data_IF_741580057048
#
_entry.id   IF_741580057048
#
_cell.length_a   1.000
_cell.length_b   1.000
_cell.length_c   1.000
_cell.angle_alpha   90.00
_cell.angle_beta   90.00
_cell.angle_gamma   90.00
#
_symmetry.space_group_name_H-M   'P 1'
#
loop_
_entity.id
_entity.type
_entity.pdbx_description
1 polymer ?
#
# COMPACT_ATOMS: atom_id res chain seq x y z
N UNK A 1 15.39 14.43 3.60
CA UNK A 1 15.20 12.99 3.93
C UNK A 1 14.14 12.59 2.55
N UNK A 2 14.00 11.88 1.77
CA UNK A 2 12.98 11.43 0.44
C UNK A 2 11.94 10.25 0.96
N UNK A 3 10.99 11.06 1.95
CA UNK A 3 10.21 10.31 2.60
C UNK A 3 9.06 9.61 1.82
N UNK A 4 8.67 9.66 0.55
CA UNK A 4 7.78 9.21 -0.17
C UNK A 4 9.43 7.75 -0.43
N UNK A 5 10.56 8.32 -0.90
CA UNK A 5 11.39 6.45 -1.11
C UNK A 5 11.37 5.85 -0.01
N UNK A 6 11.51 6.23 0.99
CA UNK A 6 11.24 5.59 2.18
C UNK A 6 10.08 4.77 2.24
N UNK A 7 8.63 5.33 2.35
CA UNK A 7 7.42 4.66 2.50
C UNK A 7 7.19 3.58 1.51
N UNK A 8 7.68 3.70 -0.10
CA UNK A 8 7.84 2.92 -1.25
C UNK A 8 8.46 1.80 -0.81
N UNK A 9 9.74 1.73 -0.21
CA UNK A 9 10.57 0.36 0.47
C UNK A 9 9.51 -0.34 1.16
N UNK A 10 9.15 0.70 2.68
CA UNK A 10 9.15 -0.35 3.62
C UNK A 10 7.28 -1.04 3.25
N UNK A 11 6.72 -0.38 3.00
CA UNK A 11 5.12 -0.92 2.50
C UNK A 11 5.78 -1.73 1.33
N UNK A 12 6.07 -1.10 0.45
CA UNK A 12 6.46 -2.34 -1.06
C UNK A 12 7.07 -3.66 -0.36
N UNK A 13 8.22 -3.79 0.56
CA UNK A 13 8.10 -5.00 1.12
C UNK A 13 7.51 -5.48 1.80
N UNK A 14 6.84 -4.91 2.74
CA UNK A 14 5.65 -5.58 3.80
C UNK A 14 4.25 -6.29 2.86
N UNK A 15 4.38 -5.25 1.93
CA UNK A 15 3.34 -6.23 0.50
C UNK A 15 3.24 -7.31 -0.32
N UNK A 16 5.22 -7.60 0.09
CA UNK A 16 5.47 -8.36 -0.89
C UNK A 16 6.05 -10.19 -0.25
N UNK A 17 6.44 -9.46 1.28
CA UNK A 17 6.59 -10.71 2.20
C UNK A 17 6.24 -11.05 2.91
N UNK A 18 5.84 -10.00 3.86
CA UNK A 18 4.63 -10.57 4.92
C UNK A 18 3.22 -10.85 4.15
N UNK A 19 2.82 -9.87 3.35
CA UNK A 19 1.02 -10.54 2.35
C UNK A 19 1.48 -11.00 1.23
N UNK A 20 2.43 -11.73 0.65
CA UNK A 20 2.79 -12.61 -0.04
C UNK A 20 2.71 -14.28 0.37
N UNK A 21 3.11 -13.78 1.86
CA UNK A 21 3.54 -15.37 2.19
C UNK A 21 1.91 -15.77 2.99
N UNK A 22 1.40 -14.55 3.35
CA UNK A 22 -0.24 -15.02 4.27
C UNK A 22 -0.99 -15.30 2.94
N UNK A 23 -0.89 -14.65 1.38
CA UNK A 23 -1.54 -15.59 0.15
C UNK A 23 -1.14 -16.86 -0.36
N UNK A 24 0.30 -17.06 0.18
CA UNK A 24 0.68 -18.44 -0.16
C UNK A 24 -0.26 -19.82 0.94
N UNK A 25 -0.18 -19.15 2.26
CA UNK A 25 -0.97 -19.61 3.28
C UNK A 25 -2.54 -19.88 2.71
N UNK A 26 -3.37 -18.72 2.37
CA UNK A 26 -4.39 -19.14 2.01
C UNK A 26 -5.01 -19.60 0.90
N UNK A 27 -4.12 -19.73 -0.22
CA UNK A 27 -3.81 -20.05 -1.40
C UNK A 27 -4.25 -22.17 -1.41
N UNK A 28 -3.13 -22.59 -0.44
CA UNK A 28 -2.19 -23.74 0.22
C UNK A 28 -3.66 -24.31 0.78
N UNK A 29 -4.35 -23.33 2.31
CA UNK A 29 -5.19 -23.87 2.61
C UNK A 29 -6.84 -23.82 2.55
N UNK A 30 -7.29 -22.91 1.39
CA UNK A 30 -8.39 -22.81 1.42
C UNK A 30 -8.59 -22.10 -0.22
N UNK A 31 -7.83 -22.29 -0.86
CA UNK A 31 -8.04 -22.24 -2.31
C UNK A 31 -8.11 -20.41 -2.98
N UNK A 32 -8.53 -20.15 -4.37
CA UNK A 32 -8.40 -18.86 -4.78
C UNK A 32 -10.32 -18.43 -4.21
N UNK A 33 -9.85 -17.67 -2.97
CA UNK A 33 -11.35 -16.90 -2.29
C UNK A 33 -11.28 -15.81 -2.76
N UNK A 34 -11.80 -14.89 -2.68
CA UNK A 34 -11.99 -13.38 -2.20
C UNK A 34 -10.98 -13.13 -0.99
N UNK A 35 -10.65 -13.45 -0.57
CA UNK A 35 -9.57 -13.59 0.60
C UNK A 35 -8.78 -13.05 -0.19
N UNK A 36 -7.70 -14.43 -1.10
CA UNK A 36 -7.16 -14.61 -1.77
C UNK A 36 -6.78 -13.63 -2.97
N UNK A 37 -7.84 -12.96 -3.64
CA UNK A 37 -8.13 -11.89 -4.41
C UNK A 37 -7.40 -10.59 -3.70
N UNK A 38 -7.87 -10.32 -2.71
CA UNK A 38 -7.26 -8.75 -1.87
C UNK A 38 -5.77 -9.51 -1.56
N UNK A 39 -5.68 -10.66 -0.92
CA UNK A 39 -3.92 -10.49 -0.85
C UNK A 39 -2.96 -10.38 -2.01
N UNK A 40 -3.60 -10.46 -3.24
CA UNK A 40 -2.97 -11.00 -4.74
C UNK A 40 -3.00 -8.89 -5.03
N UNK A 41 -4.10 -8.57 -5.09
CA UNK A 41 -3.89 -6.94 -4.90
C UNK A 41 -2.94 -6.24 -3.91
N UNK A 42 -2.69 -6.60 -2.87
CA UNK A 42 -1.42 -6.28 -2.10
C UNK A 42 0.11 -6.22 -3.00
N UNK A 43 0.00 -7.51 -3.30
CA UNK A 43 1.22 -8.43 -3.51
C UNK A 43 1.75 -7.26 -5.05
N UNK A 44 0.52 -7.76 -5.76
CA UNK A 44 0.58 -6.67 -7.03
C UNK A 44 1.07 -5.30 -6.61
N UNK A 45 0.79 -4.60 -6.02
CA UNK A 45 0.95 -3.09 -5.59
C UNK A 45 2.39 -3.31 -4.98
N UNK A 46 2.69 -4.30 -4.28
CA UNK A 46 4.16 -4.86 -3.94
C UNK A 46 5.07 -4.75 -4.92
N UNK A 47 4.72 -5.69 -5.65
CA UNK A 47 5.70 -5.51 -7.24
C UNK A 47 6.11 -4.32 -7.84
N UNK A 48 4.71 -3.75 -8.16
CA UNK A 48 5.00 -2.05 -8.33
C UNK A 48 5.97 -1.22 -7.61
N UNK A 49 5.81 -1.32 -6.25
CA UNK A 49 7.06 -0.29 -5.14
C UNK A 49 8.36 -1.12 -5.67
N UNK A 50 8.51 -2.45 -5.59
CA UNK A 50 10.13 -3.22 -5.79
C UNK A 50 10.31 -2.53 -7.36
N UNK A 51 9.43 -2.43 -8.49
CA UNK A 51 9.93 -2.22 -9.98
C UNK A 51 10.53 -0.47 -9.28
N UNK A 52 9.44 0.57 -8.89
CA UNK A 52 10.07 1.68 -8.32
C UNK A 52 11.55 1.88 -7.61
N UNK A 53 11.49 0.80 -6.96
CA UNK A 53 12.60 0.94 -6.07
C UNK A 53 14.15 0.66 -6.93
N UNK A 54 13.81 -0.59 -7.57
CA UNK A 54 15.39 -1.15 -7.92
C UNK A 54 15.57 -0.59 -9.21
N UNK A 55 14.59 0.62 -9.85
CA UNK A 55 14.99 1.40 -11.10
C UNK A 55 15.22 2.54 -11.00
N UNK A 56 14.87 2.87 -9.83
CA UNK A 56 15.52 3.91 -9.03
C UNK A 56 14.83 5.03 -9.65
N UNK A 57 13.09 5.01 -10.17
CA UNK A 57 12.27 5.88 -10.59
C UNK A 57 11.78 7.36 -9.72
N UNK A 58 12.13 8.12 -9.58
CA UNK A 58 12.14 9.04 -8.55
C UNK A 58 11.28 9.56 -8.27
N UNK A 59 10.76 10.22 -9.49
CA UNK A 59 9.39 10.93 -9.38
C UNK A 59 8.13 9.78 -9.28
N UNK A 60 8.34 8.61 -9.24
CA UNK A 60 7.43 7.64 -9.26
C UNK A 60 7.34 7.07 -7.60
N UNK A 61 8.34 7.63 -6.62
CA UNK A 61 8.15 7.46 -5.29
C UNK A 61 6.96 8.10 -4.65
N UNK A 62 7.12 9.11 -5.58
CA UNK A 62 5.81 10.44 -4.85
C UNK A 62 4.17 9.77 -5.45
N UNK A 63 4.18 9.64 -6.54
CA UNK A 63 3.36 8.66 -6.97
C UNK A 63 2.28 7.61 -6.29
N UNK A 64 3.60 6.95 -6.05
CA UNK A 64 2.97 5.64 -5.48
C UNK A 64 2.58 5.64 -4.01
N UNK A 65 3.13 6.75 -3.56
CA UNK A 65 2.93 7.17 -2.27
C UNK A 65 1.75 7.49 -1.51
N UNK A 66 1.43 8.73 -2.77
CA UNK A 66 -0.11 9.19 -2.86
C UNK A 66 -1.15 8.58 -3.70
N UNK A 67 -0.75 7.47 -4.36
CA UNK A 67 -1.83 6.77 -4.94
C UNK A 67 -2.07 5.50 -4.02
N UNK A 68 -1.15 4.85 -3.28
CA UNK A 68 -1.17 3.80 -2.10
C UNK A 68 -2.01 4.59 -1.04
N UNK A 69 -1.40 5.79 -0.70
CA UNK A 69 -2.26 6.45 0.30
C UNK A 69 -3.90 7.07 0.31
N UNK A 70 -4.34 6.99 -0.82
CA UNK A 70 -5.80 7.10 -1.65
C UNK A 70 -6.48 6.04 -1.34
N UNK A 71 -5.72 5.05 -2.08
CA UNK A 71 -6.27 3.53 -2.28
C UNK A 71 -6.62 3.15 -0.79
N UNK A 72 -5.99 3.04 0.12
CA UNK A 72 -6.27 2.69 1.49
C UNK A 72 -6.78 3.26 2.32
N UNK A 73 -7.07 4.64 1.97
CA UNK A 73 -7.61 5.40 3.16
C UNK A 73 -9.00 5.22 2.51
N UNK A 74 -9.42 4.81 1.17
CA UNK A 74 -10.66 4.29 0.47
C UNK A 74 -11.51 3.52 1.25
N UNK A 75 -10.29 2.17 0.90
CA UNK A 75 -11.06 0.74 2.04
C UNK A 75 -11.28 0.86 3.43
N UNK A 76 -10.09 1.72 3.89
CA UNK A 76 -9.63 1.99 5.48
C UNK A 76 -11.52 2.44 6.03
N UNK A 77 -11.58 3.85 5.33
CA UNK A 77 -13.17 4.57 4.87
C UNK A 77 -14.01 3.39 5.17
N UNK A 78 -14.48 2.69 4.21
CA UNK A 78 -15.17 1.23 3.53
C UNK A 78 -15.61 0.41 5.18
N UNK A 79 -14.16 -0.23 5.69
CA UNK A 79 -13.80 -0.84 6.44
C UNK A 79 -14.33 0.02 8.34
N UNK A 80 -14.16 1.17 8.51
CA UNK A 80 -14.75 1.82 9.44
C UNK A 80 -16.30 2.15 9.13
N UNK A 81 -16.96 1.88 8.03
CA UNK A 81 -18.47 2.37 8.00
C UNK A 81 -19.04 0.72 7.56
N UNK A 82 -18.79 0.24 7.42
CA UNK A 82 -19.20 -1.29 6.51
C UNK A 82 -18.49 -2.12 7.95
N UNK A 83 -18.00 -2.86 8.65
CA UNK A 83 -17.31 -3.73 8.90
C UNK A 83 -17.78 -4.89 8.66
N UNK A 84 -16.70 -5.31 8.47
CA UNK A 84 -17.03 -7.09 7.77
C UNK A 84 -17.74 -7.26 6.48
N UNK A 85 -17.22 -6.20 5.51
CA UNK A 85 -18.08 -6.06 4.06
C UNK A 85 -17.77 -7.74 3.41
N UNK A 86 -19.05 -8.09 3.30
CA UNK A 86 -18.83 -9.17 2.55
C UNK A 86 -17.55 -10.22 2.82
N UNK A 87 -18.06 -10.46 4.20
CA UNK A 87 -16.87 -11.49 5.05
C UNK A 87 -15.70 -11.22 4.89
N UNK A 88 -15.19 -10.51 4.44
CA UNK A 88 -13.49 -10.43 3.86
C UNK A 88 -13.03 -9.30 5.12
N UNK A 89 -11.61 -10.37 5.16
CA UNK A 89 -10.88 -10.04 6.39
C UNK A 89 -10.20 -8.54 6.00
N UNK A 90 -10.09 -7.73 4.87
CA UNK A 90 -9.83 -6.80 4.36
C UNK A 90 -10.47 -4.95 5.39
N UNK A 91 -11.95 -5.89 6.04
CA UNK A 91 -12.72 -4.74 6.38
C UNK A 91 -12.79 -5.12 7.97
N UNK A 92 -12.39 -6.30 8.16
CA UNK A 92 -12.13 -6.85 9.75
C UNK A 92 -11.43 -5.20 10.79
N UNK A 93 -11.25 -5.37 11.99
CA UNK A 93 -11.09 -4.29 12.64
C UNK A 93 -9.58 -4.07 12.55
N UNK A 94 -8.89 -5.17 12.14
CA UNK A 94 -7.54 -5.07 12.51
C UNK A 94 -6.98 -4.72 10.86
N UNK A 95 -7.56 -4.92 9.89
CA UNK A 95 -7.08 -4.74 8.64
C UNK A 95 -7.52 -2.56 8.31
N UNK A 96 -8.87 -2.98 8.89
CA UNK A 96 -8.94 -1.58 9.17
C UNK A 96 -8.30 -0.59 9.69
N UNK A 97 -7.69 -0.92 10.46
CA UNK A 97 -6.42 -0.13 11.79
C UNK A 97 -5.25 -0.41 10.68
N UNK A 98 -4.54 -1.42 9.77
CA UNK A 98 -3.82 -1.47 9.12
C UNK A 98 -3.58 -0.47 7.71
N UNK A 99 -4.71 -0.31 7.00
CA UNK A 99 -5.13 0.36 6.12
C UNK A 99 -4.78 2.15 6.20
N UNK A 100 -5.67 2.00 7.51
CA UNK A 100 -5.45 3.60 7.76
C UNK A 100 -4.16 3.68 8.47
N UNK A 101 -3.46 2.95 9.04
CA UNK A 101 -1.91 3.33 9.07
C UNK A 101 -0.73 3.50 7.98
N UNK A 102 -1.46 2.59 6.64
CA UNK A 102 -0.79 3.05 5.23
C UNK A 102 -1.34 3.84 4.74
N UNK A 103 -2.92 4.49 4.58
CA UNK A 103 -3.18 5.55 4.15
C UNK A 103 -2.51 6.95 4.60
N UNK A 104 -2.49 7.23 6.29
CA UNK A 104 -1.86 7.78 6.51
C UNK A 104 -0.33 8.17 6.58
N UNK A 105 0.44 7.26 6.72
CA UNK A 105 1.60 7.42 6.33
C UNK A 105 2.34 7.62 5.07
N UNK A 106 1.27 7.02 3.56
CA UNK A 106 1.41 7.59 2.24
C UNK A 106 1.01 8.93 2.26
N UNK A 107 -0.28 9.48 2.80
CA UNK A 107 -0.07 11.04 2.51
C UNK A 107 0.57 11.60 3.14
N UNK A 108 0.91 11.20 4.54
CA UNK A 108 2.00 11.69 5.20
C UNK A 108 3.85 12.19 4.78
N UNK A 109 4.18 10.39 4.09
CA UNK A 109 5.09 10.81 3.27
C UNK A 109 5.32 11.45 2.34
N UNK A 110 4.68 11.83 1.47
CA UNK A 110 4.13 12.87 0.17
C UNK A 110 4.03 14.64 0.54
N UNK A 111 3.72 14.51 1.36
CA UNK A 111 3.80 16.02 2.32
C UNK A 111 4.89 16.46 2.72
N UNK A 112 5.58 15.43 3.27
CA UNK A 112 6.77 15.83 3.84
C UNK A 112 8.29 15.44 3.07
N UNK A 113 7.71 15.16 2.04
CA UNK A 113 8.72 14.95 0.59
C UNK A 113 8.79 15.96 -0.14
N UNK A 114 10.02 17.31 0.57
CA UNK A 114 9.81 18.38 -0.35
C UNK A 114 10.01 18.22 -2.07
N UNK A 115 9.35 18.85 -2.66
CA UNK A 115 9.77 18.73 -3.99
C UNK A 115 11.01 19.22 -4.50
N UNK A 116 11.79 18.21 -5.27
CA UNK A 116 12.89 18.25 -6.33
C UNK A 116 12.74 19.29 -7.26
N UNK A 117 11.52 20.03 -7.22
CA UNK A 117 11.20 21.24 -8.07
C UNK A 117 11.38 22.85 -7.19
N UNK A 118 11.97 22.94 -6.83
CA UNK A 118 12.83 24.01 -7.06
C UNK A 118 12.68 24.54 -8.61
N UNK A 119 12.05 24.81 -9.62
CA UNK A 119 12.13 25.22 -10.92
C UNK A 119 12.92 26.05 -10.78
N UNK A 120 14.30 25.97 -11.50
CA UNK A 120 14.66 26.95 -11.80
C UNK A 120 14.13 27.78 -12.96
N UNK A 121 13.41 28.58 -12.85
CA UNK A 121 13.20 29.54 -13.82
C UNK A 121 14.57 30.66 -14.11
N UNK A 122 14.81 29.91 -15.03
CA UNK A 122 15.97 30.57 -16.01
C UNK A 122 15.82 31.93 -16.70
#
# INVERSE_FOLDING_TARGET
>A
MNFAKLYTWVVGGLFLIVVGYTLAVELVTKGVTLEAGHKALHVLIGVWAVVIVVKKLEPQYRIFALTNGILWGAVAIVGWTMPDFHGLDAFNRLDTILHTIVSATGLASVALTKGVDRIKIA
#
